data_IF_190853726695
#
_entry.id   IF_190853726695
#
_cell.length_a   1.000
_cell.length_b   1.000
_cell.length_c   1.000
_cell.angle_alpha   90.00
_cell.angle_beta   90.00
_cell.angle_gamma   90.00
#
_symmetry.space_group_name_H-M   'P 1'
#
loop_
_entity.id
_entity.type
_entity.pdbx_description
1 polymer ?
#
# COMPACT_ATOMS: atom_id res chain seq x y z
N UNK A 1 11.63 0.68 -3.10
CA UNK A 1 10.26 0.01 -2.28
C UNK A 1 9.62 0.98 -0.81
N UNK A 2 9.25 2.40 -0.96
CA UNK A 2 8.96 3.23 0.24
C UNK A 2 7.97 1.98 0.74
N UNK A 3 8.16 1.67 2.29
CA UNK A 3 7.16 1.74 2.91
C UNK A 3 6.22 2.75 3.08
N UNK A 4 4.62 3.00 3.21
CA UNK A 4 3.68 4.02 3.24
C UNK A 4 3.21 3.87 4.46
N UNK A 5 2.89 3.00 4.78
CA UNK A 5 2.17 1.95 6.05
C UNK A 5 1.99 0.95 6.19
N UNK A 6 2.03 0.65 8.01
CA UNK A 6 2.28 -0.65 8.45
C UNK A 6 0.81 -0.96 9.51
N UNK A 7 0.35 -1.73 9.14
CA UNK A 7 -0.64 -1.90 10.19
C UNK A 7 -0.59 -3.41 10.62
N UNK A 8 -0.43 -3.72 11.45
CA UNK A 8 0.02 -5.18 12.68
C UNK A 8 0.97 -5.70 11.85
N UNK A 9 0.14 -7.08 10.68
CA UNK A 9 1.05 -7.86 10.03
C UNK A 9 1.51 -7.09 8.37
N UNK A 10 0.69 -6.58 8.10
CA UNK A 10 0.50 -5.81 6.92
C UNK A 10 1.54 -4.76 6.73
N UNK A 11 2.18 -4.74 5.35
CA UNK A 11 2.97 -3.74 4.94
C UNK A 11 2.61 -2.80 3.52
N UNK A 12 2.31 -1.42 3.48
CA UNK A 12 1.66 -1.10 2.42
C UNK A 12 2.64 -0.54 1.95
N UNK A 13 2.91 -0.72 0.42
CA UNK A 13 4.13 -0.03 -0.28
C UNK A 13 4.40 0.02 -1.72
N UNK A 14 5.25 0.81 -2.26
CA UNK A 14 4.90 0.83 -3.94
C UNK A 14 6.43 0.43 -4.29
N UNK A 15 6.37 0.32 -5.74
CA UNK A 15 7.84 0.34 -6.60
C UNK A 15 7.95 1.64 -7.26
N UNK A 16 9.52 1.84 -7.22
CA UNK A 16 9.14 3.15 -7.57
C UNK A 16 8.97 2.92 -9.46
N UNK A 17 9.50 2.21 -10.25
CA UNK A 17 8.81 1.42 -11.62
C UNK A 17 6.89 1.46 -11.69
N UNK A 18 6.44 1.23 -10.46
CA UNK A 18 4.85 1.73 -10.62
C UNK A 18 4.38 3.33 -10.48
N UNK A 19 5.28 4.05 -10.42
CA UNK A 19 4.82 5.36 -10.61
C UNK A 19 4.60 6.00 -12.22
N UNK A 20 5.12 5.14 -12.92
CA UNK A 20 4.80 5.14 -14.41
C UNK A 20 3.00 4.48 -14.75
N UNK A 21 2.54 3.76 -13.84
CA UNK A 21 1.58 3.27 -13.80
C UNK A 21 0.22 3.81 -13.19
N UNK A 22 -0.84 3.61 -13.22
CA UNK A 22 -2.09 3.79 -12.37
C UNK A 22 -1.59 3.68 -11.00
N UNK A 23 -1.55 4.83 -10.31
CA UNK A 23 -1.37 4.75 -8.85
C UNK A 23 -1.83 3.36 -8.08
N UNK A 24 -1.36 2.41 -7.49
CA UNK A 24 -1.49 1.65 -6.91
C UNK A 24 -0.93 1.19 -6.08
N UNK A 25 -1.51 0.88 -4.62
CA UNK A 25 -0.29 0.43 -3.42
C UNK A 25 -0.08 -1.05 -3.33
N UNK A 26 0.87 -1.88 -3.49
CA UNK A 26 1.24 -3.24 -2.95
C UNK A 26 1.05 -3.74 -1.21
N UNK A 27 0.49 -4.58 -0.68
CA UNK A 27 0.22 -4.94 0.60
C UNK A 27 0.84 -6.30 0.67
N UNK A 28 1.62 -6.37 1.18
CA UNK A 28 2.16 -8.04 1.39
C UNK A 28 1.79 -8.13 3.58
N UNK A 29 1.80 -9.62 3.03
CA UNK A 29 1.89 -9.85 4.77
C UNK A 29 3.11 -10.46 5.25
N UNK A 30 3.40 -10.12 6.53
CA UNK A 30 4.88 -10.10 7.31
C UNK A 30 4.87 -11.39 7.43
N UNK A 31 3.59 -12.08 7.85
CA UNK A 31 3.73 -13.26 8.35
C UNK A 31 4.02 -14.75 7.62
N UNK A 32 3.70 -14.77 6.24
CA UNK A 32 4.48 -15.44 5.21
C UNK A 32 5.59 -14.82 4.36
N UNK A 33 6.21 -15.30 4.25
CA UNK A 33 8.13 -15.51 3.43
C UNK A 33 7.58 -15.35 2.08
N UNK A 34 6.66 -16.06 1.23
CA UNK A 34 5.86 -16.23 -0.19
C UNK A 34 4.48 -15.77 -0.18
N UNK A 35 4.47 -14.77 0.34
CA UNK A 35 3.29 -14.56 0.53
C UNK A 35 3.16 -13.36 -1.26
N UNK A 36 2.18 -14.06 -2.00
CA UNK A 36 1.85 -12.81 -3.41
C UNK A 36 1.16 -11.19 -2.91
N UNK A 37 1.70 -9.92 -3.22
CA UNK A 37 1.11 -9.36 -2.74
C UNK A 37 -0.45 -8.78 -3.37
N UNK A 38 -1.53 -8.05 -2.09
CA UNK A 38 -2.59 -7.80 -2.62
C UNK A 38 -1.46 -6.42 -3.71
N UNK A 39 -2.85 -5.18 -4.43
CA UNK A 39 -2.63 -4.40 -5.20
C UNK A 39 -4.24 -3.44 -5.47
N UNK A 40 -4.10 -2.76 -4.59
CA UNK A 40 -5.53 -1.94 -4.42
C UNK A 40 -4.97 -0.37 -5.21
N UNK A 41 -5.88 -0.22 -6.24
CA UNK A 41 -6.07 1.52 -7.00
C UNK A 41 -6.35 2.23 -5.71
N UNK A 42 -5.35 3.27 -5.69
CA UNK A 42 -5.77 4.81 -4.91
C UNK A 42 -6.59 5.91 -5.33
N UNK A 43 -7.11 5.31 -6.51
CA UNK A 43 -8.23 6.51 -6.77
C UNK A 43 -9.38 5.69 -6.40
N UNK A 44 -10.01 4.87 -6.75
CA UNK A 44 -10.79 3.71 -6.52
C UNK A 44 -11.23 3.10 -5.46
N UNK A 45 -9.89 3.01 -5.11
CA UNK A 45 -9.84 1.54 -3.83
C UNK A 45 -10.21 0.15 -4.20
N UNK A 46 -10.83 0.13 -5.40
CA UNK A 46 -11.02 -1.51 -5.81
C UNK A 46 -9.58 -2.00 -5.79
N UNK A 47 -9.64 -3.39 -5.37
CA UNK A 47 -9.30 -4.56 -5.44
C UNK A 47 -8.65 -4.59 -7.00
N UNK A 48 -7.36 -4.61 -7.18
CA UNK A 48 -6.83 -5.10 -8.62
C UNK A 48 -6.70 -6.45 -8.85
N UNK A 49 -5.65 -6.64 -7.55
CA UNK A 49 -5.36 -8.22 -7.20
C UNK A 49 -5.48 -8.66 -5.50
N UNK A 50 -5.99 -9.64 -5.48
CA UNK A 50 -6.05 -10.05 -4.13
C UNK A 50 -4.94 -10.62 -3.43
N UNK A 51 -3.76 -11.40 -4.06
CA UNK A 51 -2.54 -11.93 -3.55
C UNK A 51 -3.11 -12.83 -3.18
N UNK A 52 -2.65 -13.19 -1.42
CA UNK A 52 -3.01 -14.19 -0.90
C UNK A 52 -3.28 -13.52 0.71
N UNK A 53 -4.44 -11.98 0.51
CA UNK A 53 -5.07 -11.34 1.52
C UNK A 53 -6.45 -12.21 1.26
N UNK A 54 -6.92 -12.72 2.44
CA UNK A 54 -8.44 -12.88 3.08
C UNK A 54 -9.41 -11.68 2.84
N UNK A 55 -10.48 -11.96 2.38
CA UNK A 55 -11.31 -10.73 1.43
C UNK A 55 -11.57 -9.75 3.11
N UNK A 56 -11.61 -10.38 4.70
CA UNK A 56 -11.45 -9.58 5.85
C UNK A 56 -10.16 -8.66 5.68
N UNK A 57 -9.05 -9.31 5.55
CA UNK A 57 -7.75 -8.49 5.50
C UNK A 57 -8.01 -7.10 4.15
N UNK A 58 -8.71 -7.35 3.24
CA UNK A 58 -8.95 -6.45 1.86
C UNK A 58 -9.69 -5.46 2.39
N UNK A 59 -11.21 -5.71 3.09
CA UNK A 59 -11.59 -5.00 3.28
C UNK A 59 -11.22 -4.09 4.88
N UNK A 60 -10.45 -4.19 5.66
CA UNK A 60 -9.56 -3.44 6.27
C UNK A 60 -8.66 -2.61 5.63
N UNK A 61 -8.01 -3.22 5.02
CA UNK A 61 -6.61 -2.37 3.80
C UNK A 61 -7.43 -1.25 2.88
N UNK A 62 -8.79 -1.66 2.27
CA UNK A 62 -9.62 -0.57 1.84
C UNK A 62 -9.48 0.56 2.87
N UNK A 63 -10.08 -0.11 4.00
CA UNK A 63 -10.61 1.45 4.86
C UNK A 63 -9.35 2.12 5.24
N UNK A 64 -8.50 1.36 5.77
CA UNK A 64 -7.25 2.26 6.29
C UNK A 64 -6.40 3.25 5.01
N UNK A 65 -6.51 2.66 3.48
CA UNK A 65 -6.25 3.43 2.53
C UNK A 65 -7.53 4.70 2.73
N UNK A 66 -8.44 4.36 2.55
CA UNK A 66 -9.81 5.33 2.37
C UNK A 66 -9.14 6.72 3.48
N UNK A 67 -9.19 5.86 4.70
CA UNK A 67 -9.05 6.91 5.94
C UNK A 67 -7.52 7.77 6.31
N UNK A 68 -6.53 7.34 5.40
CA UNK A 68 -5.50 8.11 5.34
C UNK A 68 -4.84 8.02 4.01
N UNK A 69 -5.77 8.80 3.19
CA UNK A 69 -5.44 8.73 1.75
C UNK A 69 -4.59 9.80 0.91
N UNK A 70 -4.67 11.14 1.93
CA UNK A 70 -4.19 12.54 1.83
C UNK A 70 -2.62 12.02 1.96
N UNK A 71 -2.21 11.28 3.43
CA UNK A 71 -0.88 11.28 4.15
C UNK A 71 -0.72 10.37 2.91
N UNK A 72 -1.09 9.51 2.76
CA UNK A 72 -0.37 8.42 1.64
C UNK A 72 -0.09 9.17 -0.10
N UNK A 73 -0.90 9.70 -0.26
CA UNK A 73 -0.64 10.79 -1.19
C UNK A 73 0.77 11.74 -0.86
N UNK A 74 0.93 12.27 -0.25
CA UNK A 74 1.84 13.42 0.31
C UNK A 74 3.31 12.27 0.51
N UNK A 75 3.17 10.78 0.61
CA UNK A 75 4.14 10.37 1.17
C UNK A 75 4.72 9.45 -0.53
N UNK A 76 3.47 9.44 -1.57
CA UNK A 76 4.42 9.08 -2.31
C UNK A 76 4.49 10.22 -3.44
N UNK A 77 4.19 11.53 -3.03
CA UNK A 77 4.74 12.40 -3.59
C UNK A 77 6.36 13.04 -2.84
N UNK A 78 6.38 12.78 -1.94
CA UNK A 78 7.58 13.11 -1.26
C UNK A 78 8.94 12.23 -1.83
N UNK A 79 8.11 10.71 -2.37
CA UNK A 79 9.27 10.10 -2.31
C UNK A 79 9.72 10.25 -4.21
N UNK A 80 8.65 10.78 -4.63
CA UNK A 80 8.48 10.74 -5.86
C UNK A 80 9.66 12.04 -6.38
N UNK A 81 9.52 12.90 -5.39
CA UNK A 81 10.98 14.05 -5.26
C UNK A 81 12.01 13.57 -4.84
N UNK A 82 12.23 12.61 -4.80
CA UNK A 82 13.47 11.76 -4.20
C UNK A 82 14.06 12.02 -2.19
N UNK A 83 12.70 12.29 -1.92
CA UNK A 83 13.16 12.76 -0.49
C UNK A 83 12.85 10.98 0.11
N UNK A 84 13.29 11.00 1.82
CA UNK A 84 12.99 10.15 2.23
C UNK A 84 11.97 10.29 3.53
N UNK A 85 11.13 8.97 3.21
CA UNK A 85 9.71 8.66 3.90
C UNK A 85 9.65 7.84 4.92
N UNK A 86 8.76 8.34 6.11
CA UNK A 86 8.86 7.16 6.81
C UNK A 86 7.71 6.61 6.60
N UNK A 87 7.00 5.23 7.01
CA UNK A 87 5.87 4.62 7.02
C UNK A 87 5.26 5.44 8.19
N UNK A 88 4.11 5.17 8.10
CA UNK A 88 2.85 5.73 9.34
C UNK A 88 2.44 4.24 9.55
N UNK A 89 2.54 4.49 11.13
CA UNK A 89 1.95 3.21 11.70
C UNK A 89 0.60 3.32 12.00
N UNK A 90 -0.26 2.12 12.02
CA UNK A 90 -1.46 2.46 12.39
C UNK A 90 -1.95 1.44 12.92
#
# INVERSE_FOLDING_TARGET
MPKLAVWGHLVFHLYSYDLSERLHVHISNTKSRKSNPAKIWLDTFDVFEQGDLTAKELKQCQKILQLNKETILSLIEEFEKGNKTKAILL
#
